data_IF_150125105545
#
_entry.id   IF_150125105545
#
_cell.length_a   1.000
_cell.length_b   1.000
_cell.length_c   1.000
_cell.angle_alpha   90.00
_cell.angle_beta   90.00
_cell.angle_gamma   90.00
#
_symmetry.space_group_name_H-M   'P 1'
#
loop_
_entity.id
_entity.type
_entity.pdbx_description
1 polymer ?
#
# COMPACT_ATOMS: atom_id res chain seq x y z
N UNK A 1 -7.60 21.31 25.71
CA UNK A 1 -7.57 22.46 24.32
C UNK A 1 -8.18 21.41 23.11
N UNK A 2 -8.52 22.52 22.51
CA UNK A 2 -9.45 21.26 21.08
C UNK A 2 -8.35 21.23 20.09
N UNK A 3 -7.86 20.45 19.59
CA UNK A 3 -6.50 20.66 18.66
C UNK A 3 -7.64 20.39 17.03
N UNK A 4 -6.72 21.07 16.12
CA UNK A 4 -7.32 21.55 15.00
C UNK A 4 -6.67 20.44 14.18
N UNK A 5 -7.72 18.88 13.84
CA UNK A 5 -7.22 18.02 12.89
C UNK A 5 -7.43 17.96 11.29
N UNK A 6 -6.51 17.88 10.54
CA UNK A 6 -6.86 17.67 9.21
C UNK A 6 -6.87 16.67 8.79
N UNK A 7 -7.21 15.83 7.65
CA UNK A 7 -6.63 14.24 7.22
C UNK A 7 -6.51 14.69 5.71
N UNK A 8 -5.63 14.13 5.03
CA UNK A 8 -5.20 14.63 3.89
C UNK A 8 -5.12 13.15 2.84
N UNK A 9 -6.27 12.80 2.06
CA UNK A 9 -6.52 11.58 1.68
C UNK A 9 -7.45 11.38 0.18
N UNK A 10 -7.34 10.41 -0.53
CA UNK A 10 -8.23 10.00 -1.79
C UNK A 10 -8.55 8.79 -2.30
N UNK A 11 -8.56 8.12 -1.17
CA UNK A 11 -9.07 6.77 -1.05
C UNK A 11 -10.21 6.02 0.27
N UNK A 12 -10.30 5.04 -0.45
CA UNK A 12 -11.34 4.22 0.97
C UNK A 12 -10.50 3.97 1.99
N UNK A 13 -8.95 3.90 2.33
CA UNK A 13 -8.32 3.89 3.44
C UNK A 13 -8.07 5.59 4.14
N UNK A 14 -8.36 6.15 3.29
CA UNK A 14 -8.80 8.30 4.09
C UNK A 14 -9.99 7.76 4.63
N UNK A 15 -11.04 7.33 4.05
CA UNK A 15 -12.46 7.33 4.63
C UNK A 15 -12.62 6.78 5.81
N UNK A 16 -11.94 5.52 6.02
CA UNK A 16 -11.87 4.83 6.82
C UNK A 16 -11.20 5.00 8.19
N UNK A 17 -9.76 5.89 8.04
CA UNK A 17 -9.10 6.86 9.17
C UNK A 17 -9.87 8.09 9.49
N UNK A 18 -11.04 8.81 8.97
CA UNK A 18 -11.31 9.98 8.78
C UNK A 18 -12.29 9.01 9.96
N UNK A 19 -12.92 8.29 9.69
CA UNK A 19 -14.38 7.77 10.75
C UNK A 19 -13.91 7.33 11.88
N UNK A 20 -12.91 6.44 11.93
CA UNK A 20 -11.73 6.29 12.70
C UNK A 20 -11.80 7.22 14.16
N UNK A 21 -10.72 8.15 13.24
CA UNK A 21 -10.41 9.40 14.00
C UNK A 21 -12.13 10.09 14.81
N UNK A 22 -12.91 10.40 14.34
CA UNK A 22 -13.72 10.90 14.28
C UNK A 22 -15.02 9.99 15.53
N UNK A 23 -15.13 8.83 15.53
CA UNK A 23 -15.45 8.11 16.02
C UNK A 23 -15.06 7.79 17.43
N UNK A 24 -13.82 7.59 17.56
CA UNK A 24 -13.04 7.32 18.26
C UNK A 24 -12.41 7.91 19.09
N UNK A 25 -11.90 8.79 18.40
CA UNK A 25 -10.66 9.56 19.13
C UNK A 25 -11.22 11.22 19.75
N UNK A 26 -11.18 12.11 18.39
CA UNK A 26 -12.14 13.61 18.42
C UNK A 26 -12.01 13.93 17.28
N UNK A 27 -13.09 15.26 16.96
CA UNK A 27 -13.66 15.47 15.91
C UNK A 27 -12.44 15.93 15.21
N UNK A 28 -12.93 15.32 13.71
CA UNK A 28 -11.80 15.93 12.43
C UNK A 28 -12.39 17.82 11.95
N UNK A 29 -11.74 18.13 11.85
CA UNK A 29 -12.31 19.71 11.55
C UNK A 29 -12.13 19.99 10.10
N UNK A 30 -11.30 18.88 9.71
CA UNK A 30 -11.33 19.04 8.00
C UNK A 30 -10.91 17.95 7.04
N UNK A 31 -11.33 17.64 6.20
CA UNK A 31 -10.71 16.94 5.11
C UNK A 31 -10.18 17.55 4.16
N UNK A 32 -9.29 17.05 3.11
CA UNK A 32 -8.63 17.66 2.56
C UNK A 32 -8.66 16.57 1.35
N UNK A 33 -9.46 16.39 0.29
CA UNK A 33 -9.29 15.88 -0.97
C UNK A 33 -8.67 16.19 -2.17
N UNK A 34 -9.19 15.99 -3.53
CA UNK A 34 -8.59 16.35 -4.75
C UNK A 34 -9.87 15.90 -5.54
N UNK A 35 -10.25 17.19 -6.14
CA UNK A 35 -11.39 17.17 -7.36
C UNK A 35 -11.53 16.33 -8.14
N UNK A 36 -12.97 15.40 -8.84
CA UNK A 36 -12.80 13.93 -9.77
C UNK A 36 -11.87 14.20 -11.03
N UNK A 37 -11.71 15.89 -11.57
CA UNK A 37 -10.97 15.99 -12.84
C UNK A 37 -9.47 15.70 -12.37
N UNK A 38 -8.98 16.19 -11.21
CA UNK A 38 -7.65 15.63 -11.02
C UNK A 38 -7.30 14.15 -10.99
N UNK A 39 -8.33 13.82 -10.32
CA UNK A 39 -8.12 12.42 -9.93
C UNK A 39 -8.09 11.64 -11.76
N UNK A 40 -8.78 11.86 -12.35
CA UNK A 40 -8.55 11.70 -14.04
C UNK A 40 -7.56 11.99 -14.77
N UNK A 41 -7.11 13.48 -14.48
CA UNK A 41 -5.71 13.84 -15.52
C UNK A 41 -4.52 12.95 -14.76
N UNK A 42 -4.65 12.48 -13.58
CA UNK A 42 -3.18 11.92 -12.67
C UNK A 42 -3.50 10.09 -12.64
N UNK A 43 -4.27 9.53 -13.20
CA UNK A 43 -4.61 8.44 -13.12
C UNK A 43 -4.88 7.69 -11.60
N UNK A 44 -5.39 8.32 -10.74
CA UNK A 44 -4.92 7.25 -9.37
C UNK A 44 -6.06 6.46 -8.98
N UNK A 45 -5.51 5.24 -8.75
CA UNK A 45 -5.81 4.33 -8.86
C UNK A 45 -6.65 3.69 -7.17
N UNK A 46 -7.65 3.62 -7.27
CA UNK A 46 -8.60 3.61 -5.86
C UNK A 46 -8.85 4.69 -5.35
N UNK A 47 -9.19 5.75 -6.33
CA UNK A 47 -10.01 7.09 -5.40
C UNK A 47 -10.85 6.71 -5.48
N UNK A 48 -11.76 7.47 -4.26
CA UNK A 48 -12.78 7.21 -3.54
C UNK A 48 -12.93 9.02 -3.14
N UNK A 49 -14.52 9.59 -3.59
CA UNK A 49 -14.78 10.58 -3.18
C UNK A 49 -14.75 10.70 -1.67
N UNK A 50 -14.88 11.79 -1.14
CA UNK A 50 -15.03 11.91 0.47
C UNK A 50 -15.80 12.92 0.91
N UNK A 51 -16.81 13.10 -0.04
CA UNK A 51 -17.93 14.44 0.51
C UNK A 51 -19.22 13.72 1.07
N UNK A 52 -19.77 12.18 1.58
CA UNK A 52 -20.18 11.44 2.31
C UNK A 52 -19.47 11.49 3.56
N UNK A 53 -18.54 12.14 3.72
CA UNK A 53 -17.95 12.17 5.72
C UNK A 53 -18.51 13.51 5.84
N UNK A 54 -19.53 14.87 4.93
CA UNK A 54 -19.51 15.97 5.07
C UNK A 54 -21.58 15.77 5.43
N UNK A 55 -21.86 14.64 4.71
CA UNK A 55 -23.22 14.32 4.94
C UNK A 55 -23.30 13.47 6.22
N UNK A 56 -22.79 12.97 6.38
CA UNK A 56 -22.56 11.79 7.99
C UNK A 56 -22.21 12.52 9.06
N UNK A 57 -21.07 13.59 9.12
CA UNK A 57 -20.95 13.99 10.25
C UNK A 57 -20.44 15.59 10.68
N UNK A 58 -20.92 16.25 9.46
CA UNK A 58 -20.61 17.48 8.99
C UNK A 58 -19.14 18.11 9.28
N UNK A 59 -18.52 17.23 8.58
CA UNK A 59 -17.10 16.95 8.40
C UNK A 59 -16.67 18.14 7.27
N UNK A 60 -16.26 19.25 7.23
CA UNK A 60 -16.05 20.04 5.54
C UNK A 60 -15.02 19.12 5.27
N UNK A 61 -15.26 19.24 3.49
CA UNK A 61 -14.53 18.79 2.64
C UNK A 61 -14.02 19.49 1.77
N UNK A 62 -13.07 19.96 1.29
CA UNK A 62 -11.89 20.97 0.48
C UNK A 62 -11.41 19.55 -0.54
N UNK A 63 -12.01 19.94 -1.97
CA UNK A 63 -11.39 19.50 -2.90
C UNK A 63 -10.62 20.77 -3.52
N UNK A 64 -9.11 19.40 -3.97
CA UNK A 64 -8.30 20.09 -4.28
C UNK A 64 -8.57 20.44 -5.84
N UNK A 65 -7.88 21.11 -6.57
CA UNK A 65 -7.49 21.48 -7.92
C UNK A 65 -5.83 21.42 -8.66
N UNK A 66 -5.49 20.98 -7.53
CA UNK A 66 -3.59 20.61 -7.40
C UNK A 66 -3.96 19.58 -6.84
N UNK A 67 -3.03 18.35 -7.31
CA UNK A 67 -2.61 16.91 -6.25
C UNK A 67 -1.59 17.91 -5.79
N UNK A 68 -1.00 18.93 -6.27
CA UNK A 68 0.75 18.73 -5.00
C UNK A 68 0.24 20.14 -4.57
N UNK A 69 -1.15 20.35 -4.28
CA UNK A 69 -2.05 21.74 -3.13
C UNK A 69 -1.37 22.81 -3.71
N UNK A 70 -1.01 23.46 -5.13
CA UNK A 70 -0.60 24.51 -5.20
C UNK A 70 -1.35 24.99 -5.66
N UNK A 71 -2.82 24.72 -5.72
CA UNK A 71 -3.70 25.51 -6.62
C UNK A 71 -4.22 27.13 -6.21
N UNK A 72 -4.65 28.03 -5.54
CA UNK A 72 -4.87 29.01 -5.85
C UNK A 72 -6.00 29.37 -4.41
N UNK A 73 -6.42 28.32 -4.80
CA UNK A 73 -8.15 27.74 -3.51
C UNK A 73 -7.40 27.01 -1.89
N UNK A 74 -6.70 25.94 -2.87
CA UNK A 74 -5.70 25.62 -1.52
C UNK A 74 -4.86 26.28 -0.48
N UNK A 75 -4.19 27.20 -1.46
CA UNK A 75 -3.40 28.24 -0.77
C UNK A 75 -4.33 29.03 -0.27
N UNK A 76 -5.24 29.55 -0.75
CA UNK A 76 -6.08 30.77 0.07
C UNK A 76 -6.02 30.16 1.59
N UNK A 77 -7.05 28.42 1.11
CA UNK A 77 -7.59 28.09 2.41
C UNK A 77 -6.53 27.96 3.63
N UNK A 78 -5.22 27.73 3.37
CA UNK A 78 -4.25 27.22 4.03
C UNK A 78 -3.97 28.82 4.66
N UNK A 79 -3.38 29.82 3.60
CA UNK A 79 -2.97 31.01 4.65
C UNK A 79 -4.15 32.02 5.47
N UNK A 80 -5.70 31.39 5.11
CA UNK A 80 -6.54 31.69 6.33
C UNK A 80 -6.59 31.48 7.39
N UNK A 81 -5.91 30.04 7.54
CA UNK A 81 -6.29 29.07 8.64
C UNK A 81 -4.62 28.52 9.16
N UNK A 82 -4.85 27.75 10.81
CA UNK A 82 -3.91 27.61 10.97
C UNK A 82 -4.53 26.16 11.62
N UNK A 83 -3.42 24.87 11.68
CA UNK A 83 -4.07 23.65 12.35
C UNK A 83 -2.78 23.24 13.23
N UNK A 84 -3.26 22.44 13.97
CA UNK A 84 -2.11 21.61 15.28
C UNK A 84 -1.52 20.32 14.47
N UNK A 85 -2.38 19.70 13.76
CA UNK A 85 -1.93 18.38 13.01
C UNK A 85 -2.34 17.76 11.95
N UNK A 86 -1.98 17.78 10.95
CA UNK A 86 -2.23 17.17 9.59
C UNK A 86 -2.06 15.32 9.52
N UNK A 87 -2.67 14.40 9.25
CA UNK A 87 -2.92 13.33 9.21
C UNK A 87 -2.84 12.79 7.26
N UNK A 88 -1.44 12.43 6.76
CA UNK A 88 -1.76 12.08 5.48
C UNK A 88 -1.97 10.29 5.40
N UNK A 89 -3.15 9.87 4.86
CA UNK A 89 -3.27 8.33 4.41
C UNK A 89 -4.07 8.67 2.68
N UNK A 90 -3.35 7.53 2.37
CA UNK A 90 -2.86 7.30 0.95
C UNK A 90 -3.08 8.60 -0.42
N UNK A 91 -2.14 9.66 0.00
CA UNK A 91 -1.53 10.75 -0.55
C UNK A 91 -0.60 10.18 -1.39
N UNK A 92 -0.78 10.70 -2.42
CA UNK A 92 0.60 10.31 -3.37
C UNK A 92 1.51 11.00 -3.83
N UNK A 93 1.90 12.61 -3.47
CA UNK A 93 2.39 13.52 -4.12
C UNK A 93 2.99 14.31 -2.64
N UNK A 94 4.19 15.05 -2.92
CA UNK A 94 4.44 15.51 -1.99
C UNK A 94 4.14 16.79 -1.61
N UNK A 95 3.85 17.84 -0.64
CA UNK A 95 3.45 18.44 0.11
C UNK A 95 4.43 19.76 0.23
N UNK A 96 3.37 20.85 -0.82
CA UNK A 96 4.59 22.21 -0.61
C UNK A 96 4.75 22.90 0.98
N UNK A 97 5.71 23.84 1.41
CA UNK A 97 6.07 24.03 2.60
C UNK A 97 5.32 25.00 2.92
N UNK A 98 4.47 25.66 1.88
CA UNK A 98 3.47 26.95 1.93
C UNK A 98 2.32 25.76 2.82
N UNK A 99 2.12 24.50 2.71
CA UNK A 99 1.41 23.97 3.66
C UNK A 99 1.41 23.39 4.63
N UNK A 100 3.30 22.71 4.39
CA UNK A 100 3.47 22.06 5.72
C UNK A 100 3.35 23.44 6.90
N UNK A 101 3.98 24.21 6.63
CA UNK A 101 4.29 25.38 7.67
C UNK A 101 2.96 25.75 8.25
N UNK A 102 1.74 25.43 8.03
CA UNK A 102 0.54 25.55 8.69
C UNK A 102 0.07 24.45 9.53
N UNK A 103 1.13 23.65 9.69
CA UNK A 103 0.76 23.02 11.38
C UNK A 103 1.49 23.34 12.34
N UNK A 104 1.13 23.50 13.36
CA UNK A 104 1.47 23.83 14.86
C UNK A 104 2.69 22.89 15.09
N UNK A 105 2.28 21.54 14.76
CA UNK A 105 2.91 20.27 15.21
C UNK A 105 2.95 19.35 13.63
N UNK A 106 2.89 19.80 12.57
CA UNK A 106 3.25 19.36 11.45
C UNK A 106 2.11 18.25 10.74
N UNK A 107 2.56 17.75 9.57
CA UNK A 107 1.47 16.98 8.81
C UNK A 107 2.36 15.65 9.08
N UNK A 108 1.70 14.31 9.27
CA UNK A 108 2.34 12.90 10.06
C UNK A 108 1.74 12.14 8.57
N UNK A 109 2.32 10.92 7.87
CA UNK A 109 1.94 10.05 6.65
C UNK A 109 2.67 8.53 7.41
N UNK A 110 2.49 7.62 6.66
CA UNK A 110 2.57 6.62 7.04
C UNK A 110 3.85 5.70 5.47
N UNK A 111 5.08 5.37 6.01
CA UNK A 111 5.64 4.51 5.34
C UNK A 111 5.73 3.63 6.17
N UNK A 112 6.11 2.15 5.18
CA UNK A 112 6.64 1.02 5.79
C UNK A 112 7.73 -0.11 4.97
N UNK A 113 8.26 -0.77 5.53
CA UNK A 113 9.00 -1.90 4.46
C UNK A 113 9.70 -2.79 5.89
N UNK A 114 10.33 -3.68 5.15
CA UNK A 114 11.31 -4.72 6.58
C UNK A 114 12.38 -4.26 7.44
N UNK A 115 12.62 -3.03 6.87
CA UNK A 115 14.25 -2.51 7.95
C UNK A 115 12.95 -0.75 8.72
N UNK A 116 13.69 -0.37 8.81
CA UNK A 116 13.22 1.63 9.44
C UNK A 116 14.16 2.32 8.11
N UNK A 117 13.20 3.14 8.03
CA UNK A 117 13.63 4.46 7.21
C UNK A 117 14.58 5.21 7.66
N UNK A 118 15.69 5.38 6.82
CA UNK A 118 15.22 5.62 5.33
C UNK A 118 15.35 4.32 4.51
N UNK A 119 15.41 2.90 5.25
CA UNK A 119 15.52 2.11 4.31
C UNK A 119 13.75 1.71 3.50
N UNK A 120 14.01 1.55 2.21
CA UNK A 120 13.23 1.19 1.17
C UNK A 120 11.71 2.00 1.29
N UNK A 121 12.41 3.32 0.79
CA UNK A 121 11.55 4.41 0.71
C UNK A 121 11.20 4.14 -0.86
N UNK A 122 10.17 5.20 -1.88
CA UNK A 122 9.21 5.14 -2.72
C UNK A 122 8.27 4.28 -2.46
N UNK A 123 7.83 3.06 -3.77
CA UNK A 123 6.32 2.94 -4.46
C UNK A 123 5.95 1.74 -3.71
N UNK A 124 5.14 1.15 -3.75
CA UNK A 124 4.27 -0.03 -3.16
C UNK A 124 5.46 -0.61 -2.15
N UNK A 125 5.40 -0.12 -0.89
CA UNK A 125 6.25 -1.37 0.04
C UNK A 125 6.11 -2.10 0.44
N UNK A 126 4.48 -2.03 1.07
CA UNK A 126 3.91 -3.67 1.28
C UNK A 126 3.97 -4.89 0.28
N UNK A 127 4.19 -4.27 -1.13
CA UNK A 127 4.09 -5.40 -2.15
C UNK A 127 5.26 -5.78 -2.19
N UNK A 128 6.56 -4.80 -2.38
CA UNK A 128 8.09 -4.71 -2.25
C UNK A 128 8.01 -6.18 -1.35
N UNK A 129 7.53 -6.07 0.03
CA UNK A 129 8.01 -6.79 1.16
C UNK A 129 7.36 -8.08 1.10
N UNK A 130 6.58 -8.62 0.11
CA UNK A 130 5.81 -9.71 -0.27
C UNK A 130 6.55 -10.13 -0.89
N UNK A 131 6.86 -9.61 -2.29
CA UNK A 131 7.36 -10.08 -3.36
C UNK A 131 9.00 -10.74 -3.25
N UNK A 132 9.41 -10.11 -1.85
CA UNK A 132 10.79 -10.05 -1.56
C UNK A 132 10.68 -10.99 -0.73
N UNK A 133 9.69 -11.64 -0.14
CA UNK A 133 9.80 -12.74 1.22
C UNK A 133 9.94 -12.25 2.58
N UNK A 134 9.93 -11.18 2.40
CA UNK A 134 10.15 -10.43 3.71
C UNK A 134 9.45 -11.51 4.94
N UNK A 135 9.82 -11.43 5.96
CA UNK A 135 8.70 -12.31 7.23
C UNK A 135 8.30 -11.28 8.53
N UNK A 136 8.34 -10.10 8.27
CA UNK A 136 7.48 -9.13 9.02
C UNK A 136 7.84 -7.13 8.10
N UNK A 137 6.44 -6.53 8.15
CA UNK A 137 6.82 -5.14 8.01
C UNK A 137 6.64 -4.11 9.53
N UNK A 138 7.63 -3.59 9.05
CA UNK A 138 7.45 -1.98 9.91
C UNK A 138 6.55 -0.39 9.39
N UNK A 139 5.54 -0.61 9.89
CA UNK A 139 4.92 0.98 9.39
C UNK A 139 5.27 1.78 10.22
N UNK A 140 5.94 2.58 9.60
CA UNK A 140 6.28 4.12 10.35
C UNK A 140 5.45 5.25 10.42
N UNK A 141 4.93 5.98 11.40
CA UNK A 141 4.29 7.29 11.45
C UNK A 141 5.30 7.82 11.65
N UNK A 142 5.70 9.31 10.15
CA UNK A 142 6.86 9.74 10.19
C UNK A 142 5.86 11.52 9.62
N UNK A 143 6.87 12.38 10.35
CA UNK A 143 6.51 13.88 10.34
C UNK A 143 7.07 13.70 8.92
N UNK A 144 6.23 14.87 8.13
CA UNK A 144 6.53 15.27 6.64
C UNK A 144 7.65 16.29 6.35
N UNK A 145 8.33 16.45 5.94
CA UNK A 145 9.45 17.67 5.48
C UNK A 145 8.88 17.73 3.95
N UNK A 146 9.97 18.40 3.35
CA UNK A 146 10.17 19.15 1.55
C UNK A 146 10.63 17.69 1.33
N UNK A 147 11.45 16.15 1.36
CA UNK A 147 10.98 15.39 0.90
C UNK A 147 10.47 14.25 1.37
N UNK A 148 10.66 13.23 -0.13
CA UNK A 148 9.92 11.82 0.56
C UNK A 148 10.48 10.89 1.81
N UNK A 149 9.70 10.55 1.97
CA UNK A 149 9.90 9.67 3.10
C UNK A 149 10.96 9.72 4.03
N UNK A 150 11.08 10.79 4.33
CA UNK A 150 11.85 11.08 5.81
C UNK A 150 12.30 10.34 6.99
N UNK A 151 13.13 10.62 7.24
CA UNK A 151 13.33 9.55 8.50
C UNK A 151 12.91 9.87 9.58
N UNK A 152 11.98 10.93 9.62
CA UNK A 152 11.27 12.16 11.34
C UNK A 152 10.15 11.09 11.56
N UNK A 153 10.52 10.27 11.72
CA UNK A 153 10.17 8.90 12.94
C UNK A 153 9.33 9.65 14.42
N UNK A 154 7.74 9.74 14.10
CA UNK A 154 7.47 9.61 15.42
C UNK A 154 7.27 8.10 16.01
N UNK A 155 6.47 6.89 15.32
CA UNK A 155 6.79 5.59 15.93
C UNK A 155 6.36 4.51 14.67
N UNK A 156 6.63 3.69 15.24
CA UNK A 156 6.54 2.11 14.31
C UNK A 156 5.86 1.22 14.93
N UNK A 157 4.82 0.96 13.99
CA UNK A 157 3.93 -0.47 14.85
C UNK A 157 4.72 -1.62 13.55
N UNK A 158 4.89 -2.66 14.14
CA UNK A 158 4.91 -3.53 13.14
C UNK A 158 4.11 -4.93 12.89
N UNK A 159 4.17 -5.85 12.28
CA UNK A 159 3.36 -6.90 11.86
C UNK A 159 3.98 -7.99 11.15
N UNK A 160 4.01 -9.28 11.45
CA UNK A 160 4.16 -10.55 10.81
C UNK A 160 3.56 -10.41 9.29
N UNK A 161 4.61 -10.55 8.02
CA UNK A 161 4.19 -11.07 6.87
C UNK A 161 4.26 -13.00 7.52
N UNK A 162 3.08 -13.42 7.02
CA UNK A 162 2.90 -15.18 7.13
C UNK A 162 3.36 -15.91 5.92
N UNK A 163 3.59 -16.82 5.77
CA UNK A 163 3.49 -17.39 4.59
C UNK A 163 1.61 -17.60 3.86
N UNK A 164 1.05 -17.00 4.82
CA UNK A 164 -0.68 -17.46 4.97
C UNK A 164 -1.13 -16.10 4.75
N UNK A 165 -0.04 -14.81 4.52
CA UNK A 165 -1.07 -13.46 3.91
C UNK A 165 -0.52 -13.55 2.56
N UNK A 166 -1.86 -12.85 1.93
CA UNK A 166 -1.82 -12.18 0.97
C UNK A 166 -1.62 -10.56 0.65
N UNK A 167 -1.63 -9.90 -0.12
CA UNK A 167 -1.33 -8.62 -0.06
C UNK A 167 -2.76 -7.80 0.87
N UNK A 168 -4.07 -8.67 0.35
CA UNK A 168 -5.33 -7.81 0.89
C UNK A 168 -5.46 -8.18 2.62
N UNK A 169 -4.84 -9.51 2.93
CA UNK A 169 -4.41 -9.74 4.59
C UNK A 169 -3.79 -8.62 5.35
N UNK A 170 -2.47 -8.66 4.34
CA UNK A 170 -1.39 -7.33 4.65
C UNK A 170 -1.82 -6.13 4.62
N UNK A 171 -2.65 -5.62 4.21
CA UNK A 171 -3.68 -4.44 3.98
C UNK A 171 -4.15 -4.32 5.52
N UNK A 172 -5.22 -5.27 5.90
CA UNK A 172 -5.66 -5.46 6.82
C UNK A 172 -4.85 -4.90 8.11
N UNK A 173 -3.65 -5.70 8.10
CA UNK A 173 -2.48 -6.13 9.32
C UNK A 173 -2.29 -4.17 9.09
N UNK A 174 -1.81 -3.47 8.21
CA UNK A 174 -1.55 -2.20 7.91
C UNK A 174 -2.26 -1.16 8.58
N UNK A 175 -3.43 -1.45 8.38
CA UNK A 175 -4.56 -0.39 8.88
C UNK A 175 -4.73 -0.83 10.13
N UNK A 176 -4.55 -2.08 10.79
CA UNK A 176 -4.62 -1.57 12.48
C UNK A 176 -3.71 -1.05 12.92
N UNK A 177 -2.48 -1.68 11.85
CA UNK A 177 -1.23 -0.62 12.77
C UNK A 177 -1.46 0.90 12.71
N UNK A 178 -1.87 0.44 11.20
CA UNK A 178 -2.23 2.90 11.42
C UNK A 178 -3.27 3.33 12.03
N UNK A 179 -4.04 2.95 12.66
CA UNK A 179 -5.03 3.22 13.89
C UNK A 179 -4.29 3.33 14.89
N UNK A 180 -3.87 2.15 15.29
CA UNK A 180 -2.64 2.07 16.57
C UNK A 180 -2.09 3.37 16.62
N UNK A 181 -1.22 3.85 15.30
CA UNK A 181 -0.67 4.82 15.44
C UNK A 181 -1.05 6.32 15.16
N UNK A 182 -2.13 6.58 15.18
CA UNK A 182 -2.68 7.40 15.60
C UNK A 182 -3.22 7.74 16.42
N UNK A 183 -3.78 7.29 16.65
CA UNK A 183 -4.52 6.80 18.35
C UNK A 183 -3.08 7.57 18.97
N UNK A 184 -2.27 6.51 19.22
CA UNK A 184 -0.61 6.77 19.95
C UNK A 184 -0.17 8.63 19.77
N UNK A 185 -0.27 8.74 18.51
CA UNK A 185 -0.07 10.48 18.08
C UNK A 185 -0.84 11.59 18.35
N UNK A 186 -2.43 11.25 18.50
CA UNK A 186 -3.12 12.43 19.29
C UNK A 186 -3.30 12.20 20.93
N UNK A 187 -2.90 10.78 21.19
CA UNK A 187 -2.99 11.09 23.04
C UNK A 187 -1.45 11.81 22.98
N UNK A 188 -0.38 11.61 22.39
CA UNK A 188 1.18 12.21 23.02
C UNK A 188 0.86 13.76 22.78
N UNK A 189 -0.07 14.30 21.96
CA UNK A 189 -0.44 15.92 21.87
C UNK A 189 -1.07 16.14 23.26
N UNK A 190 -1.96 15.53 23.43
CA UNK A 190 -2.53 16.02 24.67
C UNK A 190 -1.86 15.99 25.73
N UNK A 191 -0.87 15.20 25.75
CA UNK A 191 0.60 15.12 27.23
C UNK A 191 1.54 16.45 26.51
N UNK A 192 1.42 16.69 25.16
CA UNK A 192 2.80 17.45 24.57
C UNK A 192 3.94 16.71 24.61
N UNK A 193 4.05 15.95 24.25
CA UNK A 193 4.96 14.68 24.19
C UNK A 193 5.41 14.42 23.18
N UNK A 194 5.09 14.79 21.79
CA UNK A 194 5.57 14.66 20.31
C UNK A 194 6.72 14.88 20.36
N UNK A 195 7.85 14.03 20.42
CA UNK A 195 9.11 13.96 19.76
C UNK A 195 9.84 13.02 18.68
N UNK A 196 9.90 13.29 17.63
CA UNK A 196 10.32 12.84 15.74
C UNK A 196 12.10 12.50 16.46
N UNK A 197 12.45 11.27 15.97
CA UNK A 197 13.23 10.41 15.91
C UNK A 197 13.71 10.51 14.28
N UNK A 198 15.55 11.11 14.35
CA UNK A 198 15.60 11.20 12.93
C UNK A 198 17.15 10.34 12.44
N UNK A 199 17.50 10.17 13.61
CA UNK A 199 18.67 8.80 14.14
C UNK A 199 18.72 7.02 13.31
N UNK A 200 18.24 7.32 12.63
CA UNK A 200 18.00 5.77 11.90
C UNK A 200 19.44 5.29 11.40
N UNK A 201 20.31 4.19 11.57
CA UNK A 201 21.30 4.23 10.76
C UNK A 201 21.30 3.15 9.79
N UNK A 202 19.90 2.64 9.48
CA UNK A 202 19.80 2.13 8.16
C UNK A 202 20.18 2.68 6.94
N UNK A 203 20.72 2.17 5.84
CA UNK A 203 21.08 2.38 5.06
C UNK A 203 20.15 2.65 3.71
N UNK A 204 20.09 4.27 2.99
CA UNK A 204 18.88 4.41 2.61
C UNK A 204 18.67 3.56 1.09
N UNK A 205 17.78 2.94 0.74
CA UNK A 205 17.29 2.37 -0.53
C UNK A 205 15.80 2.83 -0.72
N UNK A 206 15.66 2.61 -2.49
CA UNK A 206 14.56 2.94 -2.49
C UNK A 206 13.59 1.37 -3.34
N UNK A 207 12.50 1.72 -3.37
CA UNK A 207 11.39 0.93 -4.09
C UNK A 207 10.90 1.78 -5.25
N UNK A 208 11.09 0.98 -6.92
CA UNK A 208 10.52 1.15 -7.69
C UNK A 208 8.96 1.63 -7.93
N UNK A 209 8.17 2.55 -8.98
CA UNK A 209 7.10 2.00 -9.01
C UNK A 209 6.68 0.92 -9.73
N UNK A 210 6.08 -0.10 -9.28
CA UNK A 210 5.82 -1.36 -10.22
C UNK A 210 4.11 -0.94 -11.31
N UNK A 211 4.15 -1.53 -12.34
CA UNK A 211 3.18 -1.67 -13.40
C UNK A 211 2.73 -2.86 -13.25
N UNK A 212 1.81 -2.96 -14.20
CA UNK A 212 0.75 -4.47 -14.43
C UNK A 212 1.60 -4.99 -15.27
N UNK A 213 2.70 -4.80 -15.69
CA UNK A 213 4.04 -5.29 -16.69
C UNK A 213 4.78 -6.41 -15.59
N UNK A 214 5.03 -5.83 -14.60
CA UNK A 214 5.66 -6.54 -13.20
C UNK A 214 5.35 -7.61 -12.65
N UNK A 215 4.02 -7.83 -13.38
CA UNK A 215 3.38 -8.98 -12.44
C UNK A 215 3.46 -10.31 -13.33
N UNK A 216 4.48 -10.20 -14.62
CA UNK A 216 4.95 -11.49 -15.42
C UNK A 216 5.36 -12.27 -14.85
N UNK A 217 5.06 -13.70 -14.49
CA UNK A 217 5.58 -14.82 -13.98
C UNK A 217 6.64 -15.41 -14.72
N UNK A 218 7.97 -15.86 -14.25
CA UNK A 218 8.63 -16.59 -14.97
C UNK A 218 9.22 -17.86 -13.96
N UNK A 219 8.42 -18.97 -14.58
CA UNK A 219 8.81 -20.17 -14.17
C UNK A 219 10.11 -20.57 -13.84
N UNK A 220 10.94 -19.80 -14.25
CA UNK A 220 12.53 -20.20 -14.32
C UNK A 220 12.86 -19.67 -12.30
N UNK A 221 12.22 -18.94 -12.03
CA UNK A 221 12.65 -18.67 -10.68
C UNK A 221 12.06 -19.79 -9.51
N UNK A 222 12.36 -19.66 -8.22
CA UNK A 222 11.42 -20.55 -7.25
C UNK A 222 10.46 -20.59 -7.34
N UNK A 223 10.09 -21.91 -6.64
CA UNK A 223 8.56 -21.67 -6.20
C UNK A 223 8.33 -20.66 -5.21
N UNK A 224 9.22 -20.45 -3.95
CA UNK A 224 8.18 -19.47 -3.17
C UNK A 224 8.65 -18.45 -3.43
N UNK A 225 9.23 -17.75 -4.68
CA UNK A 225 9.56 -15.99 -5.36
C UNK A 225 8.50 -16.34 -6.40
N UNK A 226 7.84 -17.21 -6.90
CA UNK A 226 6.80 -16.92 -7.40
C UNK A 226 5.64 -17.14 -6.95
N UNK A 227 5.30 -17.97 -5.86
CA UNK A 227 3.96 -18.09 -4.73
C UNK A 227 4.61 -16.28 -3.95
N UNK A 228 5.24 -15.62 -3.99
CA UNK A 228 5.70 -14.36 -3.14
C UNK A 228 5.05 -13.23 -4.19
N UNK A 229 5.32 -13.44 -5.60
CA UNK A 229 4.77 -12.55 -6.74
C UNK A 229 3.47 -13.10 -6.66
N UNK A 230 3.03 -13.78 -6.85
CA UNK A 230 1.57 -14.32 -6.69
C UNK A 230 0.63 -13.39 -6.05
N UNK A 231 1.45 -13.88 -4.49
CA UNK A 231 0.26 -13.46 -3.31
C UNK A 231 0.54 -11.63 -2.97
N UNK A 232 1.49 -11.44 -3.62
CA UNK A 232 1.83 -10.09 -3.44
C UNK A 232 1.19 -8.93 -4.61
N UNK A 233 0.81 -9.10 -5.53
CA UNK A 233 -0.01 -8.66 -6.49
C UNK A 233 -1.55 -9.31 -6.88
N UNK A 234 -1.71 -10.12 -6.11
CA UNK A 234 -3.30 -10.42 -6.16
C UNK A 234 -4.44 -8.85 -5.56
N UNK A 235 -5.67 -9.59 -6.10
CA UNK A 235 -6.37 -8.12 -5.88
C UNK A 235 -6.61 -7.44 -4.25
N UNK A 236 -6.42 -6.00 -4.60
CA UNK A 236 -6.81 -5.47 -5.82
C UNK A 236 -6.02 -4.57 -6.73
N UNK A 237 -4.88 -5.35 -6.89
CA UNK A 237 -4.00 -5.41 -8.20
C UNK A 237 -4.12 -5.84 -9.27
N UNK A 238 -3.33 -5.38 -10.31
CA UNK A 238 -4.05 -6.42 -11.45
C UNK A 238 -3.41 -7.86 -11.44
N UNK A 239 -2.91 -8.70 -10.27
CA UNK A 239 -2.74 -9.83 -10.09
C UNK A 239 -1.16 -10.20 -10.91
N UNK A 240 -0.92 -11.64 -10.99
CA UNK A 240 0.15 -12.18 -11.52
C UNK A 240 -0.32 -12.61 -12.78
N UNK A 241 0.49 -12.82 -13.93
CA UNK A 241 0.33 -13.46 -15.15
C UNK A 241 0.96 -14.64 -15.49
N UNK A 242 1.18 -14.88 -16.77
CA UNK A 242 1.60 -16.07 -17.50
C UNK A 242 1.05 -15.70 -19.12
N UNK A 243 1.74 -16.35 -19.72
CA UNK A 243 0.92 -16.55 -21.55
C UNK A 243 0.98 -18.07 -22.01
N UNK A 244 0.06 -18.77 -22.38
CA UNK A 244 -0.31 -19.85 -22.73
C UNK A 244 -0.67 -19.95 -24.30
N UNK A 245 0.01 -19.98 -24.68
CA UNK A 245 -0.04 -20.17 -26.66
C UNK A 245 -0.71 -19.05 -26.79
N UNK A 246 -0.26 -18.09 -26.43
CA UNK A 246 -0.14 -16.44 -26.84
C UNK A 246 -1.29 -15.80 -25.89
N UNK A 247 -2.46 -16.58 -25.41
CA UNK A 247 -3.44 -15.96 -24.65
C UNK A 247 -3.28 -15.97 -23.23
N UNK A 248 -3.20 -14.65 -22.41
CA UNK A 248 -3.01 -13.99 -20.91
C UNK A 248 -3.59 -15.07 -20.01
N UNK A 249 -3.41 -16.02 -19.19
CA UNK A 249 -3.43 -16.72 -17.60
C UNK A 249 -3.01 -15.84 -16.64
N UNK A 250 -4.26 -14.89 -16.17
CA UNK A 250 -4.01 -14.41 -14.72
C UNK A 250 -4.10 -15.26 -13.67
N UNK A 251 -2.89 -15.20 -12.52
CA UNK A 251 -3.22 -15.99 -11.71
C UNK A 251 -3.50 -15.16 -10.40
N UNK A 252 -4.57 -15.30 -9.78
CA UNK A 252 -5.31 -14.95 -8.79
C UNK A 252 -4.39 -15.47 -7.34
N UNK A 253 -4.23 -16.80 -7.18
CA UNK A 253 -3.80 -17.80 -5.89
C UNK A 253 -3.56 -18.96 -6.47
N UNK A 254 -2.37 -18.94 -5.80
CA UNK A 254 -1.17 -20.27 -5.90
C UNK A 254 -0.86 -20.62 -4.54
N UNK A 255 -0.21 -21.71 -4.27
CA UNK A 255 0.81 -22.00 -3.23
C UNK A 255 1.45 -23.16 -3.96
N UNK A 256 2.91 -23.68 -3.14
CA UNK A 256 3.77 -24.30 -3.31
C UNK A 256 3.18 -25.52 -3.09
N UNK A 257 3.34 -26.59 -4.10
CA UNK A 257 2.60 -28.15 -4.30
C UNK A 257 3.61 -28.62 -3.25
N UNK A 258 4.44 -28.97 -4.28
CA UNK A 258 5.67 -30.07 -3.44
C UNK A 258 7.06 -29.48 -3.96
N UNK A 259 8.14 -29.97 -3.24
CA UNK A 259 9.50 -29.26 -3.44
C UNK A 259 10.40 -30.76 -3.23
N UNK A 260 9.69 -32.21 -3.33
CA UNK A 260 10.21 -33.05 -3.30
C UNK A 260 10.34 -33.89 -4.23
N UNK A 261 9.08 -34.06 -4.95
CA UNK A 261 8.58 -35.27 -6.02
C UNK A 261 9.52 -34.69 -7.41
N UNK A 262 10.17 -35.27 -7.69
CA UNK A 262 11.31 -35.33 -8.70
C UNK A 262 10.09 -35.08 -9.89
N UNK A 263 10.28 -34.04 -10.47
CA UNK A 263 9.64 -33.27 -11.62
C UNK A 263 10.73 -33.04 -13.15
N UNK A 264 11.53 -33.26 -12.80
CA UNK A 264 12.64 -33.12 -13.75
C UNK A 264 12.38 -33.38 -15.04
N UNK A 265 11.59 -34.06 -15.56
CA UNK A 265 11.14 -34.75 -16.77
C UNK A 265 10.05 -33.46 -17.44
N UNK A 266 9.58 -32.22 -16.77
CA UNK A 266 8.65 -31.45 -17.15
C UNK A 266 9.88 -29.83 -17.27
N UNK A 267 9.69 -29.59 -18.33
CA UNK A 267 9.55 -28.13 -18.31
C UNK A 267 9.37 -27.17 -17.59
N UNK A 268 10.19 -26.04 -16.99
CA UNK A 268 9.71 -24.50 -16.10
C UNK A 268 8.31 -24.21 -16.75
N UNK A 269 7.36 -23.85 -16.17
CA UNK A 269 6.22 -23.47 -16.65
C UNK A 269 5.61 -24.57 -17.46
N UNK A 270 5.69 -25.71 -17.94
CA UNK A 270 4.86 -26.52 -18.27
C UNK A 270 3.96 -27.51 -16.90
N UNK A 271 2.45 -27.43 -17.59
CA UNK A 271 1.41 -27.92 -16.56
C UNK A 271 1.70 -29.78 -16.14
N UNK A 272 1.82 -29.67 -15.52
CA UNK A 272 2.19 -31.70 -15.24
C UNK A 272 1.40 -32.48 -14.85
N UNK A 273 0.05 -31.90 -14.42
CA UNK A 273 -1.49 -32.24 -14.21
C UNK A 273 -2.39 -30.92 -13.99
N UNK A 274 -3.59 -31.88 -14.02
CA UNK A 274 -5.09 -30.74 -13.60
C UNK A 274 -5.78 -31.67 -12.25
N UNK A 275 -5.90 -31.61 -11.61
CA UNK A 275 -6.47 -31.69 -10.62
C UNK A 275 -8.06 -30.91 -10.00
N UNK A 276 -9.20 -31.13 -10.04
CA UNK A 276 -10.39 -30.38 -10.22
C UNK A 276 -10.46 -28.92 -10.77
N UNK A 277 -9.91 -28.74 -11.98
CA UNK A 277 -9.72 -27.77 -12.97
C UNK A 277 -8.46 -27.20 -12.38
N UNK A 278 -7.43 -27.28 -11.23
CA UNK A 278 -6.29 -26.36 -10.75
C UNK A 278 -5.41 -27.46 -11.06
N UNK A 279 -4.68 -26.84 -12.39
CA UNK A 279 -3.10 -27.12 -12.66
C UNK A 279 -2.13 -27.14 -11.66
N UNK A 280 -1.42 -27.84 -11.71
CA UNK A 280 0.01 -28.19 -11.22
C UNK A 280 1.14 -28.17 -12.04
N UNK A 281 2.10 -27.04 -11.67
CA UNK A 281 3.14 -25.93 -12.79
C UNK A 281 4.32 -26.15 -12.28
N UNK A 282 5.11 -27.11 -13.03
CA UNK A 282 6.67 -26.76 -12.77
C UNK A 282 7.41 -25.86 -12.39
N UNK A 283 7.97 -25.44 -11.88
CA UNK A 283 8.97 -24.68 -11.76
C UNK A 283 10.35 -25.24 -11.38
N UNK A 284 11.55 -24.01 -10.96
CA UNK A 284 12.69 -24.43 -11.02
C UNK A 284 13.32 -25.31 -10.08
N UNK A 285 12.89 -25.59 -8.95
CA UNK A 285 12.80 -26.36 -7.56
C UNK A 285 11.77 -27.02 -7.30
N UNK A 286 10.81 -26.79 -7.65
CA UNK A 286 9.24 -27.92 -7.22
C UNK A 286 8.57 -27.68 -8.06
N UNK A 287 6.45 -27.46 -7.41
CA UNK A 287 5.95 -27.16 -8.38
C UNK A 287 5.43 -25.94 -7.41
N UNK A 288 4.09 -25.40 -8.25
CA UNK A 288 3.01 -24.72 -8.18
C UNK A 288 1.11 -25.29 -8.53
N UNK A 289 0.43 -25.28 -7.11
CA UNK A 289 -0.81 -25.55 -7.27
C UNK A 289 -1.38 -24.35 -7.49
N UNK A 290 -1.89 -23.82 -8.68
CA UNK A 290 -2.50 -22.69 -9.03
C UNK A 290 -4.96 -23.08 -8.93
N UNK A 291 -4.17 -22.35 -7.40
CA UNK A 291 -5.94 -22.82 -7.06
C UNK A 291 -6.99 -21.67 -7.69
N UNK A 292 -6.68 -20.55 -8.13
CA UNK A 292 -7.48 -19.86 -8.94
C UNK A 292 -6.88 -18.79 -10.20
N UNK A 293 -7.46 -19.18 -11.29
CA UNK A 293 -6.55 -18.15 -12.60
C UNK A 293 -7.92 -17.66 -13.46
N UNK A 294 -8.05 -16.81 -14.25
CA UNK A 294 -8.39 -16.86 -15.41
C UNK A 294 -8.03 -16.28 -16.66
N UNK A 295 -8.76 -16.97 -17.52
CA UNK A 295 -7.92 -17.52 -19.10
C UNK A 295 -8.93 -17.65 -19.82
N UNK A 296 -9.13 -17.33 -21.06
CA UNK A 296 -10.04 -17.76 -22.29
C UNK A 296 -9.20 -19.08 -22.68
N UNK A 297 -8.57 -19.86 -22.48
CA UNK A 297 -8.45 -21.56 -22.36
C UNK A 297 -8.14 -21.79 -21.05
N UNK A 298 -8.55 -23.05 -21.42
CA UNK A 298 -8.58 -24.08 -20.36
C UNK A 298 -7.40 -24.90 -20.16
N UNK A 299 -6.06 -24.54 -19.42
CA UNK A 299 -4.96 -25.10 -19.07
C UNK A 299 -5.22 -26.83 -19.01
N UNK A 300 -4.56 -27.36 -19.50
CA UNK A 300 -4.25 -29.04 -19.35
C UNK A 300 -2.90 -29.49 -19.25
N UNK A 301 -2.43 -30.91 -19.02
CA UNK A 301 -1.39 -31.33 -19.19
C UNK A 301 -0.73 -31.11 -20.39
N UNK A 302 0.91 -30.95 -20.20
CA UNK A 302 1.12 -30.34 -21.28
C UNK A 302 1.65 -29.36 -21.61
N UNK A 303 0.90 -28.51 -21.26
CA UNK A 303 0.54 -26.60 -21.73
C UNK A 303 1.40 -26.25 -21.17
N UNK A 304 2.37 -25.21 -21.99
CA UNK A 304 3.44 -24.33 -21.50
C UNK A 304 3.30 -22.98 -20.71
N UNK A 305 3.14 -22.59 -19.73
CA UNK A 305 3.08 -21.02 -19.39
C UNK A 305 5.00 -20.32 -19.67
N UNK A 306 4.60 -19.41 -19.82
CA UNK A 306 5.87 -18.60 -20.39
C UNK A 306 5.16 -16.93 -20.29
#
# INVERSE_FOLDING_TARGET
>A
MKYKVVVFGVKDTSENIVRFIQKEICPVDLVITISPEVTKKNQISGYKGLSVLTEEYGIPVHEADSYFLTDEKTQKLMHENEFDIGISMGWQRLMPKSVLDRFRYGVFGFHGNSGYLPFGRGRSPLNWSMILGDTRFNLNLFRYDEKADSPNVFATEMFSITPHDDIRTAQYKNMICSKRLIRKLLTAYESGKVEVRTDSKDFDSWYEKRTAADGKIDFHNRTRDIYNLIRGVAAPFPGAFALCNGEEVRVWEAHPFDEMIDFSAYAPGEVIDVFDGKPVVRTVDGSLLIDRYESAVSLKEGDVLV
#
